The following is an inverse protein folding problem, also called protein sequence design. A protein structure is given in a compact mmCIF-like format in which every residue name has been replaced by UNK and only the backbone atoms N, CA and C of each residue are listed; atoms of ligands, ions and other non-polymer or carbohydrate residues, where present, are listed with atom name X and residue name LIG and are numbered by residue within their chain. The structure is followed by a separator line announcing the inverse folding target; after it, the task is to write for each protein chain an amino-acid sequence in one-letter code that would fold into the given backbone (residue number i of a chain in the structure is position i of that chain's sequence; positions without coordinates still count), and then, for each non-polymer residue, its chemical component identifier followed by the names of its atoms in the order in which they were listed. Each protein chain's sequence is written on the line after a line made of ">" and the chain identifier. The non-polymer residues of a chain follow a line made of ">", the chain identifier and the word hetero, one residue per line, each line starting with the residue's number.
data_IF_395837665918
#
_entry.id   IF_395837665918
#
_cell.length_a   1.000
_cell.length_b   1.000
_cell.length_c   1.000
_cell.angle_alpha   90.00
_cell.angle_beta   90.00
_cell.angle_gamma   90.00
#
_symmetry.space_group_name_H-M   'P 1'
#
loop_
_entity.id
_entity.type
_entity.pdbx_description
1 polymer ?
#
# COMPACT_ATOMS: atom_id res chain seq x y z
N UNK A 1 29.80 -49.12 16.51
CA UNK A 1 30.42 -48.85 15.72
C UNK A 1 30.26 -47.58 15.20
N UNK A 2 30.10 -46.53 15.59
CA UNK A 2 29.75 -44.87 14.52
C UNK A 2 31.02 -44.14 13.93
N UNK A 3 30.62 -44.13 12.88
CA UNK A 3 31.77 -43.31 11.69
C UNK A 3 31.36 -42.05 11.88
N UNK A 4 32.17 -40.91 11.86
CA UNK A 4 31.94 -39.46 12.03
C UNK A 4 31.60 -38.90 10.90
N UNK A 5 30.63 -38.40 10.74
CA UNK A 5 30.29 -37.51 9.49
C UNK A 5 31.41 -36.24 9.29
N UNK A 6 32.32 -36.29 8.04
CA UNK A 6 33.29 -35.05 8.10
C UNK A 6 32.50 -33.96 7.04
N UNK A 7 32.54 -32.56 8.13
CA UNK A 7 31.94 -31.72 8.29
C UNK A 7 33.15 -31.00 6.99
N UNK A 8 32.04 -30.42 5.73
CA UNK A 8 33.08 -29.28 4.79
C UNK A 8 33.70 -28.24 5.37
N UNK A 9 34.58 -28.05 5.32
CA UNK A 9 35.25 -26.64 5.49
C UNK A 9 34.59 -25.77 4.44
N UNK A 10 33.61 -24.45 5.23
CA UNK A 10 33.15 -23.87 4.17
C UNK A 10 34.58 -22.62 3.45
N UNK A 11 35.19 -22.23 2.37
CA UNK A 11 36.33 -21.62 2.39
C UNK A 11 35.91 -20.04 2.44
N UNK A 12 35.72 -19.43 4.02
CA UNK A 12 36.15 -17.67 3.69
C UNK A 12 36.51 -17.30 2.73
N UNK A 13 37.42 -17.29 2.44
CA UNK A 13 38.34 -16.59 1.43
C UNK A 13 37.46 -15.67 -0.04
N UNK A 14 36.54 -16.10 -0.33
CA UNK A 14 35.44 -15.49 -1.04
C UNK A 14 34.50 -14.82 -0.96
N UNK A 15 34.03 -14.89 0.48
CA UNK A 15 33.25 -14.08 1.01
C UNK A 15 33.84 -12.39 2.00
N UNK A 16 34.77 -12.51 1.62
CA UNK A 16 35.74 -10.90 1.96
C UNK A 16 36.00 -10.26 0.73
N UNK A 17 35.76 -10.96 -0.75
CA UNK A 17 35.93 -10.36 -1.86
C UNK A 17 34.78 -9.83 -2.48
N UNK A 18 33.65 -10.01 -1.70
CA UNK A 18 31.94 -9.91 -2.28
C UNK A 18 31.76 -8.27 -1.68
N UNK A 19 32.29 -8.70 -0.13
CA UNK A 19 31.89 -7.57 0.89
C UNK A 19 32.81 -6.23 0.73
N UNK A 20 33.88 -6.10 0.03
CA UNK A 20 35.08 -5.47 -0.26
C UNK A 20 34.62 -4.66 -1.80
N UNK A 21 34.02 -5.30 -3.31
CA UNK A 21 33.69 -4.72 -4.09
C UNK A 21 32.38 -3.95 -4.01
N UNK A 22 31.34 -3.99 -3.03
CA UNK A 22 30.44 -3.55 -2.41
C UNK A 22 30.50 -1.99 -1.49
N UNK A 23 31.73 -2.23 -1.10
CA UNK A 23 32.16 -1.05 -0.29
C UNK A 23 32.65 0.07 -0.60
N UNK A 24 32.93 -0.44 -1.81
CA UNK A 24 34.34 0.66 -3.19
C UNK A 24 33.17 1.25 -3.65
N UNK A 25 31.59 0.70 -4.17
CA UNK A 25 30.96 1.49 -4.46
C UNK A 25 30.11 2.66 -4.01
N UNK A 26 30.27 2.72 -2.87
CA UNK A 26 29.77 3.39 -1.99
C UNK A 26 30.64 4.82 -1.53
N UNK A 27 31.88 4.35 -1.84
CA UNK A 27 33.04 5.94 -1.80
C UNK A 27 33.25 7.11 -2.66
N UNK A 28 32.49 6.50 -4.37
CA UNK A 28 32.57 7.18 -5.43
C UNK A 28 31.87 8.58 -5.44
N UNK A 29 30.64 8.74 -4.77
CA UNK A 29 30.13 9.77 -4.53
C UNK A 29 30.16 10.71 -3.67
N UNK A 30 31.42 11.11 -2.89
CA UNK A 30 31.89 12.32 -2.13
C UNK A 30 32.94 13.08 -2.32
N UNK A 31 32.90 13.36 -3.39
CA UNK A 31 34.07 14.68 -3.89
C UNK A 31 33.59 15.48 -4.94
N UNK A 32 32.74 15.72 -4.92
CA UNK A 32 32.35 17.17 -5.33
C UNK A 32 31.16 18.04 -4.92
N UNK A 33 31.66 18.83 -3.93
CA UNK A 33 30.70 20.13 -3.38
C UNK A 33 31.79 20.85 -2.06
N UNK A 34 32.35 21.59 -2.70
CA UNK A 34 32.78 22.66 -1.80
C UNK A 34 32.94 24.21 -2.29
N UNK A 35 31.78 24.70 -1.60
CA UNK A 35 31.66 26.09 -2.11
C UNK A 35 30.24 26.30 -1.62
N UNK A 36 30.36 27.50 -0.63
CA UNK A 36 29.39 28.65 -0.02
C UNK A 36 27.97 28.25 0.46
N UNK A 37 27.51 28.28 1.83
CA UNK A 37 26.89 28.42 2.84
C UNK A 37 25.48 29.15 1.91
N UNK A 38 24.73 28.83 1.69
CA UNK A 38 23.32 29.41 2.26
C UNK A 38 22.22 28.11 2.45
N UNK A 39 21.90 28.22 4.09
CA UNK A 39 21.13 27.31 4.83
C UNK A 39 19.61 27.37 4.15
N UNK A 40 18.74 26.30 3.36
CA UNK A 40 17.74 25.99 3.55
C UNK A 40 17.31 24.77 2.41
N UNK A 41 16.41 23.83 2.99
CA UNK A 41 15.97 23.30 2.30
C UNK A 41 16.10 22.19 0.88
N UNK A 42 16.78 21.93 0.72
CA UNK A 42 17.23 21.11 -0.08
C UNK A 42 16.93 19.69 0.12
N UNK A 43 17.26 19.11 1.46
CA UNK A 43 17.14 17.83 1.62
C UNK A 43 16.24 16.77 1.35
N UNK A 44 15.14 17.72 1.60
CA UNK A 44 13.83 16.54 0.96
C UNK A 44 13.24 16.44 -0.28
N UNK A 45 13.47 17.57 -1.12
CA UNK A 45 13.06 17.15 -2.32
C UNK A 45 14.65 16.70 -3.53
N UNK A 46 15.61 16.33 -3.06
CA UNK A 46 16.03 15.25 -3.57
C UNK A 46 16.09 14.35 -3.18
N UNK A 47 15.96 13.73 -1.86
CA UNK A 47 15.43 12.28 -1.51
C UNK A 47 14.38 12.08 -1.92
N UNK A 48 13.11 12.77 -2.07
CA UNK A 48 12.03 12.02 -3.15
C UNK A 48 12.04 12.22 -4.78
N UNK A 49 13.01 12.87 -5.21
CA UNK A 49 13.32 12.42 -6.84
C UNK A 49 14.21 10.93 -7.10
N UNK A 50 15.03 10.72 -6.08
CA UNK A 50 15.75 9.62 -5.97
C UNK A 50 14.87 8.50 -5.58
N UNK A 51 13.97 8.36 -5.19
CA UNK A 51 13.07 7.01 -4.77
C UNK A 51 12.47 6.89 -6.22
N UNK A 52 11.66 7.99 -6.97
CA UNK A 52 11.22 7.70 -8.01
C UNK A 52 12.49 6.91 -9.56
N UNK A 53 13.59 7.81 -9.74
CA UNK A 53 14.14 7.58 -10.30
C UNK A 53 14.73 6.00 -10.63
N UNK A 54 14.67 5.28 -9.39
CA UNK A 54 14.64 3.80 -9.39
C UNK A 54 13.84 2.84 -10.18
N UNK A 55 12.63 3.19 -10.88
CA UNK A 55 11.81 2.62 -12.18
C UNK A 55 12.76 2.15 -13.29
N UNK A 56 14.02 3.01 -13.68
CA UNK A 56 14.55 2.70 -15.03
C UNK A 56 15.79 1.30 -14.62
N UNK A 57 16.14 1.31 -13.31
CA UNK A 57 17.46 0.39 -13.43
C UNK A 57 16.70 -1.12 -12.73
N UNK A 58 15.11 -1.67 -12.99
CA UNK A 58 14.27 -2.28 -12.65
C UNK A 58 13.59 -3.23 -14.03
N UNK A 59 13.61 -2.50 -15.13
CA UNK A 59 12.99 -2.70 -16.11
C UNK A 59 12.97 -4.79 -16.53
N UNK A 60 14.24 -5.05 -16.86
CA UNK A 60 15.10 -5.76 -17.53
C UNK A 60 14.90 -7.03 -15.98
N UNK A 61 14.39 -6.86 -15.02
CA UNK A 61 14.40 -8.21 -14.18
C UNK A 61 13.24 -9.45 -14.33
N UNK A 62 13.30 -10.19 -14.91
CA UNK A 62 12.42 -11.32 -15.13
C UNK A 62 12.41 -12.79 -14.07
N UNK A 63 11.66 -13.43 -14.50
CA UNK A 63 11.52 -14.99 -13.77
C UNK A 63 11.56 -16.04 -14.82
N UNK A 64 12.32 -17.11 -14.50
CA UNK A 64 12.20 -18.60 -14.98
C UNK A 64 10.92 -19.41 -14.94
N UNK A 65 10.07 -19.80 -16.23
CA UNK A 65 9.09 -20.51 -15.94
C UNK A 65 9.64 -22.02 -16.27
N UNK A 66 9.00 -23.27 -15.37
CA UNK A 66 7.92 -22.97 -14.91
C UNK A 66 8.23 -22.73 -14.04
N UNK A 67 7.39 -21.59 -13.17
CA UNK A 67 7.15 -20.87 -11.95
C UNK A 67 6.12 -21.53 -10.88
N UNK A 68 6.45 -21.73 -9.97
CA UNK A 68 5.33 -22.56 -8.75
C UNK A 68 5.76 -21.51 -7.74
N UNK A 69 4.58 -20.74 -7.38
CA UNK A 69 4.89 -19.76 -5.82
C UNK A 69 3.61 -20.32 -4.79
N UNK A 70 4.01 -19.89 -3.76
CA UNK A 70 3.01 -19.92 -2.32
C UNK A 70 2.19 -18.63 -2.51
N UNK A 71 0.80 -19.26 -2.43
CA UNK A 71 -0.03 -17.46 -2.69
C UNK A 71 -0.03 -16.98 -1.30
N UNK A 72 -1.05 -16.40 -0.68
CA UNK A 72 -0.86 -16.13 0.51
C UNK A 72 -2.58 -16.75 1.46
N UNK A 73 -2.69 -17.79 0.93
CA UNK A 73 -3.26 -18.73 1.70
C UNK A 73 -3.13 -19.60 1.58
N UNK A 74 -1.82 -20.02 1.14
CA UNK A 74 -0.77 -21.24 1.44
C UNK A 74 -0.62 -22.11 0.48
N UNK A 75 -1.15 -21.90 -0.58
CA UNK A 75 -1.76 -22.31 -1.61
C UNK A 75 -0.90 -22.52 -2.81
N UNK A 76 -0.59 -23.90 -2.98
CA UNK A 76 0.80 -23.84 -4.43
C UNK A 76 0.09 -23.68 -5.63
N UNK A 77 0.63 -22.62 -6.45
CA UNK A 77 0.18 -22.58 -8.00
C UNK A 77 1.53 -22.65 -8.77
N UNK A 78 1.08 -23.71 -9.93
CA UNK A 78 2.46 -23.62 -10.96
C UNK A 78 2.31 -22.89 -12.24
N UNK A 79 2.58 -22.01 -12.83
CA UNK A 79 2.91 -20.76 -13.86
C UNK A 79 3.61 -21.78 -15.12
N UNK A 80 3.10 -22.06 -16.12
CA UNK A 80 4.06 -22.73 -17.44
C UNK A 80 4.75 -21.30 -17.93
N UNK A 81 4.22 -20.42 -18.28
CA UNK A 81 4.50 -18.79 -18.38
C UNK A 81 4.13 -18.15 -18.13
N UNK A 82 4.31 -16.58 -18.25
CA UNK A 82 3.49 -15.57 -17.67
C UNK A 82 2.06 -15.68 -18.57
N UNK A 83 1.05 -14.78 -17.51
CA UNK A 83 -0.49 -14.66 -17.75
C UNK A 83 -0.42 -13.77 -18.59
N UNK A 84 -1.18 -14.13 -19.67
CA UNK A 84 -1.34 -13.00 -20.76
C UNK A 84 -2.80 -12.66 -21.07
N UNK A 85 -3.53 -13.22 -20.21
CA UNK A 85 -5.17 -13.03 -19.44
C UNK A 85 -5.45 -12.78 -18.02
N UNK A 86 -5.59 -12.12 -17.70
CA UNK A 86 -5.46 -11.77 -16.31
C UNK A 86 -7.15 -11.27 -15.73
N UNK A 87 -7.68 -12.22 -14.31
CA UNK A 87 -8.91 -11.68 -14.06
C UNK A 87 -8.18 -10.79 -12.37
N UNK A 88 -9.08 -9.81 -11.90
CA UNK A 88 -9.30 -9.62 -10.81
C UNK A 88 -10.58 -9.69 -10.02
N UNK A 89 -10.89 -10.46 -8.88
CA UNK A 89 -12.22 -9.80 -8.10
C UNK A 89 -12.20 -8.68 -6.98
N UNK A 90 -11.33 -8.35 -6.79
CA UNK A 90 -10.22 -7.36 -5.69
C UNK A 90 -9.82 -6.07 -6.38
N UNK A 91 -10.55 -4.99 -5.51
CA UNK A 91 -9.98 -3.98 -5.70
C UNK A 91 -8.61 -3.85 -5.46
N UNK A 92 -7.68 -4.40 -4.56
CA UNK A 92 -6.65 -4.13 -4.13
C UNK A 92 -6.04 -4.47 -4.85
N UNK A 93 -6.46 -5.83 -5.54
CA UNK A 93 -5.46 -6.42 -6.56
C UNK A 93 -5.36 -5.66 -8.13
N UNK A 94 -6.56 -5.50 -8.46
CA UNK A 94 -7.04 -4.42 -9.68
C UNK A 94 -6.11 -3.07 -9.57
N UNK A 95 -6.22 -2.43 -8.35
CA UNK A 95 -5.42 -1.08 -8.10
C UNK A 95 -3.67 -1.41 -8.13
N UNK A 96 -3.20 -2.27 -7.55
CA UNK A 96 -2.27 -3.55 -8.08
C UNK A 96 -1.66 -3.82 -9.52
N UNK A 97 -2.50 -4.33 -9.84
CA UNK A 97 -2.43 -4.84 -11.42
C UNK A 97 -1.85 -3.37 -12.15
N UNK A 98 -2.98 -2.24 -12.03
CA UNK A 98 -2.36 -1.00 -13.04
C UNK A 98 -1.08 -0.25 -12.44
N UNK A 99 -0.86 -0.29 -11.18
CA UNK A 99 0.41 0.10 -10.52
C UNK A 99 1.53 -0.40 -11.08
N UNK A 100 1.22 -2.27 -11.73
CA UNK A 100 2.22 -3.02 -12.52
C UNK A 100 2.12 -2.55 -14.23
N UNK A 101 1.37 -1.84 -14.25
CA UNK A 101 1.42 -1.50 -15.85
C UNK A 101 0.69 -2.56 -16.73
N UNK A 102 -0.52 -3.39 -15.95
CA UNK A 102 -0.95 -4.42 -16.48
C UNK A 102 -2.77 -4.72 -17.40
N UNK A 103 -2.90 -3.12 -17.39
CA UNK A 103 -4.28 -2.78 -17.76
C UNK A 103 -4.92 -3.35 -18.53
N UNK A 104 -3.73 -3.33 -19.88
CA UNK A 104 -4.48 -4.20 -21.15
C UNK A 104 -3.86 -5.95 -21.30
N UNK A 105 -3.54 -5.98 -20.10
CA UNK A 105 -3.71 -7.76 -20.09
C UNK A 105 -5.32 -8.14 -18.80
N UNK A 106 -5.56 -7.50 -18.83
CA UNK A 106 -6.69 -7.47 -17.54
C UNK A 106 -8.43 -8.03 -19.12
N UNK A 107 -9.10 -9.10 -18.97
CA UNK A 107 -9.71 -9.57 -19.05
C UNK A 107 -11.40 -9.36 -18.17
N UNK A 108 -10.93 -9.01 -16.90
CA UNK A 108 -12.44 -9.12 -15.91
C UNK A 108 -12.33 -8.43 -14.78
N UNK A 109 -12.59 -7.65 -14.11
CA UNK A 109 -12.42 -6.96 -12.81
C UNK A 109 -13.73 -7.13 -11.96
N UNK A 110 -13.38 -6.34 -10.46
CA UNK A 110 -14.67 -6.43 -10.22
C UNK A 110 -15.39 -5.64 -9.65
N UNK A 111 -16.63 -6.20 -9.60
CA UNK A 111 -18.09 -4.86 -9.30
C UNK A 111 -17.77 -3.98 -9.16
N UNK A 112 -18.53 -2.61 -9.71
CA UNK A 112 -18.79 -1.68 -9.62
C UNK A 112 -16.88 -1.06 -9.58
N UNK A 113 -16.87 -1.27 -10.53
CA UNK A 113 -15.44 -0.72 -11.49
C UNK A 113 -15.63 0.61 -12.15
N UNK A 114 -16.74 0.88 -12.29
CA UNK A 114 -17.30 2.58 -12.82
C UNK A 114 -17.33 3.47 -11.50
N UNK A 115 -17.50 3.10 -10.24
CA UNK A 115 -17.12 4.05 -9.17
C UNK A 115 -16.08 4.36 -8.79
N UNK A 116 -14.58 3.90 -9.31
CA UNK A 116 -13.30 4.03 -8.65
C UNK A 116 -13.00 4.80 -9.95
N UNK A 117 -12.51 6.12 -8.84
CA UNK A 117 -12.16 7.02 -10.02
C UNK A 117 -10.45 6.85 -10.65
N UNK A 118 -9.88 5.61 -9.67
CA UNK A 118 -8.64 5.77 -9.90
C UNK A 118 -8.67 4.86 -11.33
N UNK A 119 -9.39 3.74 -12.01
CA UNK A 119 -9.54 2.90 -12.79
C UNK A 119 -9.67 3.63 -13.81
N UNK A 120 -11.08 5.05 -13.86
CA UNK A 120 -11.10 6.23 -15.04
C UNK A 120 -10.04 6.82 -15.27
N UNK A 121 -9.10 7.37 -14.58
CA UNK A 121 -7.71 8.37 -14.45
C UNK A 121 -6.64 7.35 -14.94
N UNK A 122 -6.68 5.73 -15.07
CA UNK A 122 -4.65 5.23 -15.29
C UNK A 122 -5.51 4.77 -16.44
N UNK A 123 -6.71 3.69 -16.26
CA UNK A 123 -7.04 2.99 -17.23
C UNK A 123 -8.30 3.11 -18.14
N UNK A 124 -9.19 3.93 -18.30
CA UNK A 124 -10.47 3.98 -18.50
C UNK A 124 -11.40 3.13 -19.08
N UNK A 125 -10.72 2.19 -19.88
CA UNK A 125 -11.36 0.83 -20.73
C UNK A 125 -11.74 0.06 -19.80
N UNK A 126 -10.97 0.00 -18.78
CA UNK A 126 -11.18 -1.58 -18.01
C UNK A 126 -12.46 -1.31 -17.54
N UNK A 127 -13.32 -0.23 -16.83
CA UNK A 127 -14.40 -0.10 -16.20
C UNK A 127 -15.39 -0.55 -16.96
N UNK A 128 -15.70 -1.27 -17.99
CA UNK A 128 -16.41 -1.96 -18.80
C UNK A 128 -16.17 -3.19 -19.19
N UNK A 129 -14.95 -3.63 -18.80
CA UNK A 129 -14.61 -5.19 -18.90
C UNK A 129 -15.53 -6.36 -17.70
N UNK A 130 -15.99 -7.34 -18.04
CA UNK A 130 -16.60 -8.50 -17.40
C UNK A 130 -16.17 -7.92 -15.86
N UNK A 131 -17.44 -8.18 -15.35
CA UNK A 131 -17.92 -8.42 -13.48
C UNK A 131 -17.63 -9.73 -13.06
N UNK A 132 -16.20 -9.79 -12.79
CA UNK A 132 -16.27 -10.73 -11.77
C UNK A 132 -16.78 -11.13 -10.45
N UNK A 133 -17.79 -10.32 -10.54
CA UNK A 133 -18.28 -10.40 -8.51
C UNK A 133 -17.89 -9.25 -7.68
N UNK A 134 -17.70 -9.66 -6.56
CA UNK A 134 -17.40 -8.95 -5.67
C UNK A 134 -16.25 -9.77 -4.65
N UNK A 135 -15.81 -8.66 -3.37
CA UNK A 135 -14.81 -9.75 -2.47
C UNK A 135 -16.00 -10.83 -1.71
N UNK A 136 -17.06 -11.12 -1.45
CA UNK A 136 -17.76 -12.09 -0.81
C UNK A 136 -18.49 -12.96 -2.21
N UNK A 137 -18.51 -12.44 -3.26
CA UNK A 137 -19.78 -13.35 -3.97
C UNK A 137 -18.96 -12.98 -5.53
N UNK A 138 -18.09 -14.51 -6.26
CA UNK A 138 -17.75 -14.23 -7.62
C UNK A 138 -18.50 -14.78 -7.84
N UNK A 139 -18.66 -13.85 -9.65
CA UNK A 139 -18.95 -14.66 -10.31
C UNK A 139 -18.32 -15.44 -11.41
N UNK A 140 -18.64 -16.98 -11.29
CA UNK A 140 -17.91 -18.27 -12.20
C UNK A 140 -18.32 -17.74 -13.43
N UNK A 141 -19.41 -17.79 -13.95
CA UNK A 141 -20.18 -17.97 -14.90
C UNK A 141 -18.96 -16.55 -16.24
N UNK A 142 -18.83 -15.22 -15.36
CA UNK A 142 -18.43 -14.28 -16.28
C UNK A 142 -16.56 -14.78 -16.54
N UNK A 143 -16.40 -15.51 -15.24
CA UNK A 143 -14.57 -15.96 -15.20
C UNK A 143 -14.53 -16.89 -16.25
N UNK A 144 -15.25 -17.73 -16.33
CA UNK A 144 -15.27 -18.92 -17.14
C UNK A 144 -15.14 -18.29 -18.93
N UNK A 145 -16.32 -17.59 -19.16
CA UNK A 145 -16.36 -16.81 -20.53
C UNK A 145 -15.33 -16.01 -20.66
N UNK A 146 -14.58 -15.37 -19.74
CA UNK A 146 -13.52 -14.53 -20.07
C UNK A 146 -12.36 -15.42 -20.46
N UNK A 147 -12.19 -16.22 -20.21
CA UNK A 147 -11.22 -17.39 -20.18
C UNK A 147 -10.29 -16.82 -19.72
N UNK A 148 -9.84 -16.70 -18.55
CA UNK A 148 -8.38 -15.88 -18.32
C UNK A 148 -7.23 -17.09 -17.73
N UNK A 149 -5.89 -16.77 -17.95
CA UNK A 149 -4.80 -17.35 -17.59
C UNK A 149 -4.92 -17.36 -15.84
N UNK A 150 -5.19 -16.74 -15.09
CA UNK A 150 -4.89 -16.54 -13.72
C UNK A 150 -6.39 -15.33 -13.22
N UNK A 151 -6.46 -15.34 -11.99
CA UNK A 151 -7.60 -14.57 -11.20
C UNK A 151 -7.06 -14.53 -10.12
N UNK A 152 -7.17 -13.10 -9.50
CA UNK A 152 -6.70 -12.44 -8.29
C UNK A 152 -7.64 -12.53 -7.48
N UNK A 153 -7.37 -13.31 -6.18
CA UNK A 153 -8.93 -13.10 -5.09
C UNK A 153 -8.65 -13.18 -4.20
N UNK A 154 -9.45 -12.36 -3.07
CA UNK A 154 -8.96 -11.74 -1.71
C UNK A 154 -9.50 -12.86 -0.85
N UNK A 155 -8.99 -13.25 0.69
CA UNK A 155 -8.54 -14.42 1.17
C UNK A 155 -10.02 -14.59 1.35
N UNK A 156 -11.11 -14.15 1.59
CA UNK A 156 -12.25 -14.50 1.90
C UNK A 156 -13.14 -15.60 0.26
N UNK A 157 -12.70 -15.62 -0.31
CA UNK A 157 -12.80 -16.58 -1.56
C UNK A 157 -12.08 -17.72 -2.02
N UNK A 158 -11.07 -17.59 -1.22
CA UNK A 158 -10.24 -19.02 -1.07
C UNK A 158 -10.63 -20.15 -1.21
N UNK A 159 -12.67 -20.65 -0.80
CA UNK A 159 -12.79 -21.65 -1.38
C UNK A 159 -13.32 -21.85 -2.86
N UNK A 160 -13.49 -20.12 -3.61
CA UNK A 160 -13.65 -20.31 -5.22
C UNK A 160 -12.15 -20.66 -5.75
N UNK A 161 -11.17 -20.50 -5.24
CA UNK A 161 -9.89 -20.81 -6.05
C UNK A 161 -9.92 -22.53 -6.28
N UNK A 162 -10.53 -23.11 -5.41
CA UNK A 162 -10.47 -24.61 -5.70
C UNK A 162 -11.17 -24.88 -6.93
N UNK A 163 -12.41 -24.34 -6.47
CA UNK A 163 -13.53 -24.31 -7.78
C UNK A 163 -12.45 -24.25 -9.05
N UNK A 164 -12.20 -23.03 -9.35
CA UNK A 164 -11.53 -22.65 -10.67
C UNK A 164 -10.81 -23.27 -10.78
N UNK A 165 -9.36 -23.55 -10.08
CA UNK A 165 -8.55 -24.64 -10.41
C UNK A 165 -9.18 -26.16 -10.63
N UNK A 166 -10.75 -26.74 -10.17
CA UNK A 166 -10.79 -27.99 -10.80
C UNK A 166 -11.56 -27.75 -11.93
N UNK A 167 -12.04 -25.95 -12.99
CA UNK A 167 -12.07 -25.51 -13.89
C UNK A 167 -11.04 -25.25 -14.78
N UNK A 168 -10.10 -25.76 -14.72
CA UNK A 168 -8.86 -25.58 -15.35
C UNK A 168 -8.48 -24.32 -15.12
N UNK A 169 -8.76 -23.05 -14.42
CA UNK A 169 -8.64 -21.63 -14.33
C UNK A 169 -7.59 -21.50 -13.14
N UNK A 170 -5.97 -21.15 -13.12
CA UNK A 170 -5.53 -21.01 -12.17
C UNK A 170 -6.14 -19.56 -11.26
N UNK A 171 -5.74 -19.92 -9.74
CA UNK A 171 -6.51 -18.92 -8.85
C UNK A 171 -5.29 -18.73 -7.98
N UNK A 172 -5.00 -17.29 -8.08
CA UNK A 172 -3.97 -16.82 -6.71
C UNK A 172 -4.93 -15.73 -5.58
N UNK A 173 -4.63 -16.25 -4.49
CA UNK A 173 -5.53 -15.92 -3.11
C UNK A 173 -4.38 -14.93 -3.21
N UNK A 174 -5.24 -13.57 -2.97
CA UNK A 174 -4.16 -12.37 -1.92
C UNK A 174 -4.97 -11.99 -0.50
N UNK A 175 -4.11 -11.29 0.55
CA UNK A 175 -4.25 -11.08 1.60
C UNK A 175 -3.88 -9.73 1.99
N UNK A 176 -3.33 -8.75 1.67
CA UNK A 176 -2.66 -7.86 1.94
C UNK A 176 -3.27 -6.56 2.99
N UNK A 177 -3.51 -7.46 4.47
CA UNK A 177 -4.26 -6.91 4.92
C UNK A 177 -3.32 -5.89 6.39
N UNK A 178 -1.96 -6.07 5.62
CA UNK A 178 -1.10 -5.08 6.62
C UNK A 178 -0.07 -4.36 5.51
N UNK A 179 1.05 -3.93 5.72
CA UNK A 179 2.02 -2.98 4.74
C UNK A 179 3.22 -4.25 4.20
N UNK A 180 3.63 -5.20 5.30
CA UNK A 180 4.00 -6.55 4.58
C UNK A 180 3.48 -7.50 4.19
N UNK A 181 2.35 -7.68 4.38
CA UNK A 181 1.70 -8.25 3.43
C UNK A 181 1.14 -7.75 2.06
N UNK A 182 1.11 -6.45 1.99
CA UNK A 182 0.61 -6.10 0.87
C UNK A 182 2.10 -5.91 -0.16
N UNK A 183 3.28 -5.75 0.70
CA UNK A 183 4.87 -6.05 -0.07
C UNK A 183 4.98 -7.60 -0.44
N UNK A 184 4.67 -8.09 -0.11
CA UNK A 184 4.78 -9.44 0.07
C UNK A 184 3.80 -9.69 -1.64
N UNK A 185 2.35 -9.46 -1.17
CA UNK A 185 1.72 -9.26 -1.98
C UNK A 185 1.95 -8.92 -3.70
N UNK A 186 2.57 -7.31 -3.85
CA UNK A 186 3.29 -7.03 -4.51
C UNK A 186 4.59 -7.96 -5.45
N UNK A 187 5.32 -8.33 -4.54
CA UNK A 187 6.39 -8.96 -4.93
C UNK A 187 6.03 -10.55 -5.26
N UNK A 188 4.86 -11.12 -4.84
CA UNK A 188 3.88 -12.48 -5.34
C UNK A 188 3.58 -12.23 -6.71
N UNK A 189 2.54 -10.78 -7.25
CA UNK A 189 2.26 -10.40 -8.32
C UNK A 189 2.98 -10.25 -9.39
N UNK A 190 3.99 -10.04 -8.94
CA UNK A 190 5.44 -9.21 -9.67
C UNK A 190 5.81 -10.24 -10.60
N UNK A 191 6.47 -11.58 -9.76
CA UNK A 191 6.40 -12.45 -10.30
C UNK A 191 5.81 -13.54 -10.95
N UNK A 192 4.53 -13.71 -10.70
CA UNK A 192 3.69 -14.37 -11.44
C UNK A 192 3.64 -13.66 -12.55
N UNK A 193 3.33 -12.23 -12.92
CA UNK A 193 2.99 -11.60 -14.26
C UNK A 193 4.45 -11.31 -15.12
N UNK A 194 5.65 -11.91 -14.30
CA UNK A 194 7.29 -11.11 -15.66
C UNK A 194 7.44 -10.11 -14.94
N UNK A 195 6.94 -9.31 -14.45
CA UNK A 195 7.08 -7.77 -13.80
C UNK A 195 8.18 -7.86 -12.70
N UNK A 196 9.35 -8.46 -12.62
CA UNK A 196 9.71 -8.51 -11.27
C UNK A 196 10.30 -7.20 -10.90
N UNK A 197 10.89 -6.57 -12.04
CA UNK A 197 11.38 -4.63 -12.03
C UNK A 197 10.41 -3.97 -11.51
N UNK A 198 9.23 -3.89 -12.28
CA UNK A 198 8.82 -3.03 -11.62
C UNK A 198 8.13 -2.82 -10.39
N UNK A 199 7.88 -4.42 -9.94
CA UNK A 199 7.27 -4.79 -8.55
C UNK A 199 7.97 -4.46 -7.29
N UNK A 200 9.70 -4.45 -7.47
CA UNK A 200 10.45 -4.20 -6.79
C UNK A 200 10.63 -2.38 -6.72
N UNK A 201 10.41 -1.62 -8.00
CA UNK A 201 10.51 -0.33 -8.10
C UNK A 201 9.36 0.15 -7.05
N UNK A 202 8.30 -0.47 -7.01
CA UNK A 202 6.92 0.15 -6.07
C UNK A 202 7.72 -0.29 -4.73
N UNK A 203 7.58 -1.60 -4.23
CA UNK A 203 8.01 -2.13 -2.89
C UNK A 203 8.94 -0.88 -2.23
N UNK A 204 10.33 -0.76 -3.13
CA UNK A 204 11.54 -0.14 -2.65
C UNK A 204 10.87 1.47 -2.91
N UNK A 205 10.03 2.09 -3.67
CA UNK A 205 9.32 3.71 -3.38
C UNK A 205 8.40 4.04 -2.23
N UNK A 206 7.59 2.81 -1.77
CA UNK A 206 7.17 2.44 -0.60
C UNK A 206 7.99 2.62 0.51
N UNK A 207 8.84 1.48 0.85
CA UNK A 207 9.99 1.59 2.05
C UNK A 207 10.66 3.40 1.96
N UNK A 208 10.86 3.66 0.65
CA UNK A 208 11.89 4.62 0.99
C UNK A 208 10.68 5.88 1.52
N UNK A 209 9.80 6.52 0.65
CA UNK A 209 8.65 7.04 1.65
C UNK A 209 8.46 7.29 2.76
N UNK A 210 8.18 5.54 3.27
CA UNK A 210 7.98 5.52 4.52
C UNK A 210 8.98 5.41 5.33
N UNK A 211 10.12 5.37 5.66
CA UNK A 211 11.49 5.71 6.10
C UNK A 211 11.99 7.20 6.19
N UNK A 212 12.05 7.79 4.98
CA UNK A 212 11.99 9.28 5.14
C UNK A 212 10.95 9.93 6.34
N UNK A 213 9.90 9.33 5.84
CA UNK A 213 8.45 9.96 6.61
C UNK A 213 8.45 9.80 7.87
N UNK A 214 8.94 8.76 8.38
CA UNK A 214 9.41 8.45 9.88
C UNK A 214 10.58 9.19 10.70
N UNK A 215 11.51 9.59 9.84
CA UNK A 215 12.68 10.36 9.97
C UNK A 215 12.33 11.82 10.20
N UNK A 216 11.76 12.67 9.30
CA UNK A 216 11.24 13.83 9.40
C UNK A 216 10.05 14.09 10.63
N UNK A 217 8.93 12.84 11.05
CA UNK A 217 8.23 12.72 11.80
C UNK A 217 9.06 12.72 13.44
N UNK A 218 10.00 12.08 13.28
CA UNK A 218 10.39 11.55 14.73
C UNK A 218 11.16 12.74 15.63
N UNK A 219 10.87 12.23 17.03
CA UNK A 219 10.70 13.74 17.78
C UNK A 219 9.70 13.06 19.36
N UNK A 220 9.73 14.17 20.13
CA UNK A 220 8.94 14.15 21.35
C UNK A 220 7.75 14.09 21.24
N UNK A 221 7.32 15.17 20.09
CA UNK A 221 5.38 15.22 19.56
C UNK A 221 5.17 14.54 19.34
N UNK A 222 4.12 13.45 19.78
CA UNK A 222 3.40 12.33 19.32
C UNK A 222 2.28 12.40 19.31
N UNK A 223 1.41 13.79 18.77
CA UNK A 223 -0.39 13.55 18.93
C UNK A 223 -1.03 12.46 18.94
N UNK A 224 -2.06 12.74 19.51
CA UNK A 224 -2.71 11.51 19.86
C UNK A 224 -4.30 11.59 18.70
N UNK A 225 -4.61 10.40 18.09
CA UNK A 225 -5.29 10.69 16.93
C UNK A 225 -6.48 9.53 17.31
N UNK A 226 -7.88 10.09 17.06
CA UNK A 226 -8.78 8.93 17.09
C UNK A 226 -9.20 9.26 15.29
N UNK A 227 -9.22 7.79 14.93
CA UNK A 227 -9.61 7.26 13.42
C UNK A 227 -11.02 7.00 13.71
N UNK A 228 -12.13 8.30 12.67
CA UNK A 228 -13.05 8.00 12.85
C UNK A 228 -13.51 6.96 11.16
N UNK A 229 -14.40 5.58 11.64
CA UNK A 229 -14.76 4.92 10.48
C UNK A 229 -15.89 5.28 9.42
N UNK A 230 -15.57 4.70 8.55
CA UNK A 230 -16.80 4.24 7.36
C UNK A 230 -18.21 4.71 7.73
N UNK A 231 -18.18 4.03 8.81
CA UNK A 231 -19.68 3.92 8.74
C UNK A 231 -20.48 5.04 9.74
N UNK A 232 -19.29 5.91 10.77
CA UNK A 232 -20.38 6.22 11.64
C UNK A 232 -18.69 7.25 12.64
N UNK A 233 -18.65 7.98 13.10
CA UNK A 233 -17.81 8.36 13.94
C UNK A 233 -17.66 7.88 15.61
N UNK A 234 -18.53 6.75 15.64
CA UNK A 234 -18.42 6.30 16.70
C UNK A 234 -17.71 4.67 16.27
N UNK A 235 -17.32 4.24 14.90
CA UNK A 235 -16.61 3.33 14.55
C UNK A 235 -15.56 4.05 14.30
N UNK A 236 -14.18 2.72 14.80
CA UNK A 236 -13.07 3.05 14.99
C UNK A 236 -11.72 1.86 14.38
N UNK A 237 -10.95 2.52 14.04
CA UNK A 237 -9.54 1.21 14.07
C UNK A 237 -8.69 0.65 15.13
N UNK A 238 -8.64 -0.06 15.60
CA UNK A 238 -7.65 -0.86 16.62
C UNK A 238 -6.38 -1.02 16.29
N UNK A 239 -5.62 -1.29 16.91
CA UNK A 239 -4.21 -1.98 16.53
C UNK A 239 -3.82 -2.82 15.94
N UNK A 240 -4.44 -3.73 15.52
CA UNK A 240 -4.65 -5.06 14.51
C UNK A 240 -5.29 -4.80 12.66
N UNK A 241 -5.73 -3.06 12.88
CA UNK A 241 -6.44 -2.56 11.64
C UNK A 241 -5.11 -2.13 10.76
N UNK A 242 -5.23 -2.21 9.57
CA UNK A 242 -3.96 -1.21 8.48
C UNK A 242 -4.36 -0.02 8.96
N UNK A 243 -5.28 0.78 9.03
CA UNK A 243 -5.49 2.05 9.39
C UNK A 243 -4.35 2.74 10.87
N UNK A 244 -4.39 1.69 11.78
CA UNK A 244 -3.11 1.92 13.01
C UNK A 244 -1.83 2.14 12.07
N UNK A 245 -1.71 1.48 11.47
CA UNK A 245 -0.37 1.48 10.55
C UNK A 245 0.47 3.05 9.99
N UNK A 246 -1.26 3.46 9.62
CA UNK A 246 -1.23 5.01 8.54
C UNK A 246 -0.56 5.87 9.60
N UNK A 247 -1.66 5.98 11.35
CA UNK A 247 -1.49 6.52 12.37
C UNK A 247 0.04 6.65 12.71
N UNK A 248 0.63 5.60 12.74
CA UNK A 248 1.85 5.26 13.61
C UNK A 248 2.80 5.82 12.81
N UNK A 249 2.75 5.31 11.00
CA UNK A 249 3.91 6.08 10.08
C UNK A 249 4.11 7.53 10.14
N UNK A 250 2.39 8.35 10.45
CA UNK A 250 2.57 9.40 10.23
C UNK A 250 3.10 10.44 11.09
N UNK A 251 3.98 9.44 12.65
CA UNK A 251 3.95 10.26 13.78
C UNK A 251 2.85 10.67 15.08
N UNK A 252 1.28 9.90 14.50
CA UNK A 252 0.81 10.16 15.14
C UNK A 252 0.59 8.82 16.48
N UNK A 253 0.16 9.25 17.48
CA UNK A 253 -0.58 8.22 18.30
C UNK A 253 -1.87 7.50 18.08
N UNK A 254 -2.48 6.06 17.98
CA UNK A 254 -3.79 5.40 17.86
C UNK A 254 -4.52 5.88 19.25
N UNK A 255 -5.43 6.40 20.01
CA UNK A 255 -5.96 6.51 21.01
C UNK A 255 -6.81 4.93 21.07
N UNK A 256 -7.22 4.38 20.31
CA UNK A 256 -8.14 2.82 20.21
C UNK A 256 -7.02 1.90 19.88
N UNK A 257 -5.51 2.26 20.65
CA UNK A 257 -5.19 1.23 20.05
C UNK A 257 -5.15 0.27 20.69
N UNK A 258 -5.74 0.20 22.30
CA UNK A 258 -5.73 -0.80 23.50
C UNK A 258 -6.64 -2.18 22.62
N UNK A 259 -7.95 -1.43 21.48
CA UNK A 259 -8.61 -2.32 20.94
C UNK A 259 -7.72 -3.47 19.75
N UNK A 260 -8.09 -4.28 20.09
CA UNK A 260 -7.40 -5.52 19.32
C UNK A 260 -8.59 -6.56 18.54
N UNK A 261 -9.13 -5.63 17.65
CA UNK A 261 -10.48 -6.31 16.69
C UNK A 261 -9.50 -6.31 15.82
N UNK A 262 -9.81 -6.85 14.88
CA UNK A 262 -9.30 -7.18 13.14
C UNK A 262 -9.98 -6.32 12.34
N UNK A 263 -11.34 -6.07 13.21
CA UNK A 263 -12.84 -5.00 11.94
C UNK A 263 -12.74 -3.60 12.71
N UNK A 264 -13.83 -2.99 11.89
CA UNK A 264 -13.86 -1.67 12.89
C UNK A 264 -14.48 -1.85 14.31
N UNK A 265 -14.31 -1.62 15.16
CA UNK A 265 -14.65 -1.62 16.73
C UNK A 265 -16.21 -0.04 16.72
N UNK A 266 -17.11 -0.65 17.65
CA UNK A 266 -17.32 0.36 18.12
C UNK A 266 -17.03 0.86 19.49
N UNK A 267 -17.57 2.18 19.41
CA UNK A 267 -17.30 3.35 20.58
C UNK A 267 -18.14 4.17 20.85
N UNK A 268 -18.62 4.35 22.43
CA UNK A 268 -19.48 5.65 22.55
C UNK A 268 -18.59 6.94 22.83
N UNK A 269 -19.53 7.72 22.50
CA UNK A 269 -19.13 9.22 22.89
C UNK A 269 -18.41 9.79 24.03
N UNK A 270 -18.85 8.53 24.96
CA UNK A 270 -18.27 8.83 26.24
C UNK A 270 -16.40 7.91 26.26
N UNK A 271 -16.13 7.29 25.49
CA UNK A 271 -15.64 6.56 25.10
C UNK A 271 -14.00 7.65 24.48
N UNK A 272 -14.49 8.33 23.18
CA UNK A 272 -13.76 9.46 22.40
C UNK A 272 -13.47 10.60 23.35
N UNK A 273 -14.94 10.75 24.52
CA UNK A 273 -14.32 11.91 25.48
C UNK A 273 -13.30 11.78 26.32
N UNK A 274 -13.10 10.38 26.50
CA UNK A 274 -12.35 10.01 27.56
C UNK A 274 -10.84 9.63 27.28
N UNK A 275 -11.04 9.25 26.05
CA UNK A 275 -9.83 9.56 25.59
C UNK A 275 -9.03 10.66 24.93
N UNK A 276 -9.72 11.60 24.57
CA UNK A 276 -9.82 13.03 24.40
C UNK A 276 -8.68 13.92 23.66
N UNK A 277 -8.63 12.67 22.08
CA UNK A 277 -7.76 13.21 21.28
C UNK A 277 -7.34 14.49 20.59
N UNK A 278 -6.51 14.83 20.43
CA UNK A 278 -5.62 16.16 19.60
C UNK A 278 -6.07 16.49 18.56
N UNK A 279 -6.03 15.12 17.31
CA UNK A 279 -7.03 15.24 16.50
C UNK A 279 -7.84 14.14 16.17
N UNK A 280 -8.58 14.05 15.09
CA UNK A 280 -9.64 13.23 14.46
C UNK A 280 -9.16 12.82 12.85
N UNK A 281 -8.99 12.06 12.36
CA UNK A 281 -9.35 11.54 11.49
C UNK A 281 -10.31 10.97 10.76
N UNK A 282 -10.89 11.17 9.75
CA UNK A 282 -11.85 10.51 9.61
C UNK A 282 -12.09 9.57 7.94
N UNK A 283 -12.45 8.57 7.98
CA UNK A 283 -11.76 7.70 6.93
C UNK A 283 -12.17 7.57 5.57
N UNK A 284 -11.08 7.69 4.71
CA UNK A 284 -11.61 8.30 3.48
C UNK A 284 -13.16 7.81 3.01
N UNK A 285 -13.71 6.98 2.84
CA UNK A 285 -15.01 6.23 2.51
C UNK A 285 -16.32 6.87 3.27
N UNK A 286 -16.04 7.46 4.17
CA UNK A 286 -17.09 7.64 5.72
C UNK A 286 -17.86 9.10 4.70
N UNK A 287 -19.27 8.61 5.08
CA UNK A 287 -20.30 9.06 3.71
C UNK A 287 -20.67 10.64 4.82
N UNK A 288 -20.42 11.07 5.87
CA UNK A 288 -19.66 12.25 6.81
C UNK A 288 -18.61 13.27 6.97
N UNK A 289 -18.70 14.38 6.86
CA UNK A 289 -17.85 15.39 7.12
C UNK A 289 -16.66 15.91 8.46
N UNK A 290 -15.65 16.69 8.04
CA UNK A 290 -15.29 17.36 9.06
C UNK A 290 -16.29 18.35 9.88
N UNK A 291 -16.93 18.92 9.29
CA UNK A 291 -17.70 19.73 9.47
C UNK A 291 -19.23 19.01 10.65
N UNK A 292 -19.73 17.75 10.29
CA UNK A 292 -20.90 17.09 10.43
C UNK A 292 -19.72 16.58 12.55
N UNK A 293 -18.74 16.23 12.09
CA UNK A 293 -18.06 16.13 13.66
C UNK A 293 -18.05 17.74 14.69
N UNK A 294 -17.65 18.41 13.79
CA UNK A 294 -17.22 19.73 14.67
C UNK A 294 -18.33 20.52 15.03
N UNK A 295 -19.16 20.15 14.58
CA UNK A 295 -20.62 20.51 15.24
C UNK A 295 -21.59 19.73 15.82
N UNK A 296 -20.80 18.74 16.00
CA UNK A 296 -21.62 17.47 16.89
C UNK A 296 -21.52 18.03 18.57
N UNK A 297 -22.57 17.88 19.45
CA UNK A 297 -22.45 18.74 19.98
C UNK A 297 -22.36 17.51 21.51
N UNK A 298 -22.51 16.71 21.21
CA UNK A 298 -21.51 15.44 21.85
C UNK A 298 -19.99 15.38 21.70
N UNK A 299 -19.39 16.10 20.94
CA UNK A 299 -18.02 16.08 20.77
C UNK A 299 -17.41 17.08 21.29
N UNK A 300 -18.03 18.21 21.90
CA UNK A 300 -17.76 19.80 21.88
C UNK A 300 -16.53 19.75 22.98
N UNK A 301 -17.06 18.69 24.06
CA UNK A 301 -15.70 18.55 24.87
C UNK A 301 -14.40 18.10 24.35
N UNK A 302 -14.45 17.68 23.01
CA UNK A 302 -12.90 16.45 22.62
C UNK A 302 -12.01 18.44 22.38
N UNK A 303 -11.09 18.08 22.80
CA UNK A 303 -9.55 19.00 21.99
C UNK A 303 -9.62 18.83 20.48
N UNK A 304 -9.44 17.77 19.95
CA UNK A 304 -9.84 17.77 18.36
C UNK A 304 -10.55 18.67 17.45
N UNK A 305 -12.06 19.03 18.23
CA UNK A 305 -13.25 19.73 17.84
C UNK A 305 -13.37 21.16 18.54
N UNK A 306 -12.25 21.44 19.66
CA UNK A 306 -12.25 22.83 20.45
C UNK A 306 -11.36 23.25 19.48
N UNK A 307 -10.17 22.75 18.66
CA UNK A 307 -9.39 22.94 18.25
C UNK A 307 -9.34 22.91 16.19
N UNK A 308 -10.41 22.43 15.86
CA UNK A 308 -10.74 22.43 14.86
C UNK A 308 -9.60 21.50 14.02
N UNK A 309 -9.31 20.07 14.54
CA UNK A 309 -8.50 19.79 14.43
C UNK A 309 -9.25 18.42 13.89
N UNK A 310 -10.26 18.46 13.48
CA UNK A 310 -10.87 17.05 12.18
C UNK A 310 -10.28 17.11 10.74
N UNK A 311 -10.02 16.34 10.29
CA UNK A 311 -9.57 16.69 8.64
C UNK A 311 -10.39 14.99 8.02
N UNK A 312 -10.23 15.00 6.54
CA UNK A 312 -10.96 13.58 6.09
C UNK A 312 -9.90 13.12 5.27
N UNK A 313 -9.61 12.23 5.08
CA UNK A 313 -8.44 10.92 3.98
C UNK A 313 -8.94 11.58 3.02
N UNK A 314 -7.86 12.22 1.96
CA UNK A 314 -8.76 12.01 0.61
C UNK A 314 -9.00 10.61 -0.38
N UNK A 315 -9.83 11.24 -1.10
CA UNK A 315 -10.56 9.84 -1.97
C UNK A 315 -11.16 10.22 -3.50
N UNK A 316 -10.40 10.96 -3.92
CA UNK A 316 -10.84 11.89 -5.03
C UNK A 316 -10.04 10.76 -5.98
N UNK A 317 -8.82 10.03 -5.66
CA UNK A 317 -8.16 9.23 -6.29
C UNK A 317 -8.39 7.47 -6.12
N UNK A 318 -8.04 6.92 -4.97
CA UNK A 318 -8.47 6.18 -4.21
C UNK A 318 -8.44 6.24 -2.94
N UNK A 319 -8.62 5.19 -1.78
CA UNK A 319 -9.26 5.22 -0.59
C UNK A 319 -7.89 4.88 0.19
N UNK A 320 -6.67 6.11 0.63
CA UNK A 320 -5.52 5.17 0.78
C UNK A 320 -5.67 4.50 2.78
N UNK A 321 -7.00 4.64 2.92
CA UNK A 321 -7.17 3.69 4.13
C UNK A 321 -7.39 2.44 3.47
N UNK A 322 -7.37 1.91 2.73
CA UNK A 322 -7.03 0.43 2.43
C UNK A 322 -5.87 0.29 2.08
N UNK A 323 -5.31 -0.81 1.88
CA UNK A 323 -4.45 -1.53 1.45
C UNK A 323 -3.73 -1.39 0.05
N UNK A 324 -4.21 -0.71 -0.82
CA UNK A 324 -3.76 -0.37 -1.67
C UNK A 324 -2.26 -0.08 -1.96
N UNK A 325 -1.64 -0.05 -3.31
CA UNK A 325 -0.15 0.69 -3.19
C UNK A 325 -0.42 1.96 -3.09
N UNK A 326 -0.53 2.83 -3.46
CA UNK A 326 -0.84 4.24 -3.12
C UNK A 326 -1.28 4.50 -1.06
N UNK A 327 -1.56 3.54 -0.43
CA UNK A 327 -1.99 3.78 0.56
C UNK A 327 -1.04 4.13 1.68
N UNK A 328 0.43 4.43 1.43
CA UNK A 328 1.68 5.05 2.01
C UNK A 328 1.52 6.59 1.99
N UNK A 329 0.88 7.05 1.03
CA UNK A 329 0.21 8.64 0.51
C UNK A 329 -0.77 8.87 1.99
N UNK A 330 -1.23 8.24 2.56
CA UNK A 330 -2.50 8.56 3.43
C UNK A 330 -1.40 8.85 4.55
N UNK A 331 -0.25 7.89 5.05
CA UNK A 331 0.47 8.48 6.18
C UNK A 331 0.93 9.67 6.42
N UNK A 332 1.76 10.16 4.47
CA UNK A 332 1.94 11.16 4.66
C UNK A 332 1.37 12.39 4.10
N UNK A 333 0.06 12.19 4.00
CA UNK A 333 -1.22 13.63 4.32
C UNK A 333 -1.37 13.69 5.88
N UNK A 334 -1.30 12.12 6.35
CA UNK A 334 -1.66 12.52 7.76
C UNK A 334 -0.49 13.46 8.98
N UNK A 335 0.53 13.07 8.45
CA UNK A 335 1.74 13.72 8.76
C UNK A 335 1.95 14.92 8.51
N UNK A 336 1.51 15.71 7.44
CA UNK A 336 1.58 16.79 7.11
C UNK A 336 0.50 17.52 7.79
N UNK A 337 -0.23 17.00 8.17
CA UNK A 337 -1.56 17.51 9.22
C UNK A 337 -1.44 17.58 10.21
N UNK A 338 0.05 16.61 10.84
CA UNK A 338 0.29 16.16 12.42
C UNK A 338 1.37 17.24 12.90
N UNK A 339 2.23 17.32 11.59
CA UNK A 339 3.61 17.52 11.76
C UNK A 339 4.38 18.96 10.71
N UNK A 340 3.07 19.95 10.23
CA UNK A 340 3.14 20.75 9.18
C UNK A 340 4.37 21.71 8.81
N UNK A 341 5.28 21.90 10.09
CA UNK A 341 6.70 22.35 10.31
C UNK A 341 7.22 21.29 9.73
N UNK A 342 6.80 20.00 9.28
CA UNK A 342 8.16 19.20 9.49
C UNK A 342 7.75 18.09 7.77
N UNK A 343 6.52 18.04 7.58
CA UNK A 343 6.31 17.59 6.54
C UNK A 343 5.03 18.68 5.54
N UNK A 344 5.55 19.00 5.00
CA UNK A 344 4.49 20.60 4.22
C UNK A 344 3.95 19.76 3.36
N UNK A 345 2.79 20.83 3.19
CA UNK A 345 1.82 20.38 2.03
C UNK A 345 2.28 20.11 0.81
N UNK A 346 3.18 21.09 0.11
CA UNK A 346 3.86 20.83 -0.89
C UNK A 346 4.57 19.58 -1.13
N UNK A 347 5.41 19.37 0.05
CA UNK A 347 5.66 17.89 0.03
C UNK A 347 4.86 17.00 -0.19
N UNK A 348 3.90 16.65 0.47
CA UNK A 348 3.11 15.62 0.38
C UNK A 348 2.32 15.72 -1.22
N UNK A 349 1.77 16.93 -1.86
CA UNK A 349 1.09 17.01 -3.17
C UNK A 349 2.23 16.82 -4.06
N UNK A 350 3.79 16.72 -3.89
CA UNK A 350 4.85 16.31 -5.06
C UNK A 350 4.60 14.63 -4.71
N UNK A 351 4.55 14.04 -3.18
CA UNK A 351 4.69 12.77 -3.43
C UNK A 351 3.31 12.11 -3.79
N UNK A 352 2.37 12.91 -3.77
CA UNK A 352 1.46 11.89 -4.22
C UNK A 352 1.17 12.62 -6.25
N UNK A 353 1.70 13.39 -6.58
CA UNK A 353 1.80 13.46 -8.14
C UNK A 353 2.68 12.77 -8.56
N UNK A 354 4.19 12.58 -8.09
CA UNK A 354 5.16 11.85 -8.99
C UNK A 354 4.91 10.56 -8.93
N UNK A 355 4.75 9.59 -7.61
CA UNK A 355 3.69 8.07 -7.18
C UNK A 355 2.76 7.60 -8.25
N UNK A 356 1.69 8.70 -8.83
CA UNK A 356 1.27 8.31 -10.03
C UNK A 356 1.07 8.81 -10.76
N UNK A 357 2.16 9.60 -11.53
CA UNK A 357 3.34 9.61 -12.78
C UNK A 357 3.55 8.46 -13.22
N UNK A 358 4.30 8.02 -11.91
CA UNK A 358 5.13 6.58 -12.13
C UNK A 358 4.13 5.41 -12.44
N UNK A 359 3.78 4.99 -11.46
CA UNK A 359 3.03 3.76 -11.45
C UNK A 359 1.67 3.67 -12.43
N UNK A 360 1.10 4.85 -12.26
CA UNK A 360 -0.17 5.04 -12.98
C UNK A 360 -0.26 5.71 -14.67
N UNK A 361 0.79 6.35 -14.46
CA UNK A 361 0.95 7.10 -15.89
C UNK A 361 0.12 8.40 -16.03
N UNK A 362 -0.65 9.10 -14.77
CA UNK A 362 -1.53 10.00 -15.12
C UNK A 362 -0.70 11.08 -14.03
N UNK A 363 -1.13 12.65 -14.79
CA UNK A 363 -1.11 13.31 -13.02
C UNK A 363 -2.16 13.93 -12.49
N UNK A 364 -2.52 13.45 -11.00
CA UNK A 364 -3.62 14.38 -10.64
C UNK A 364 -4.06 15.53 -10.66
N UNK A 365 -4.53 16.00 -11.19
CA UNK A 365 -5.65 17.48 -10.21
C UNK A 365 -5.25 17.77 -9.00
N UNK A 366 -4.47 19.49 -9.07
CA UNK A 366 -4.65 19.87 -7.71
C UNK A 366 -5.66 20.10 -6.61
#
# INVERSE_FOLDING_TARGET
>A
LHKPIRRKDFNMKNFKRFTALFLAMLMLFSLAACGNSTTSDKGTEEATTSAFDVMSQFNEIGVSYPLTVTDQAGRTVTFEKAPEKIASSYYISTSLLLALGLQDKLVGIEAKANTRNIYKLAAPAIVSLPNMGTAKEFNTEACVAAAPDVVFLPIKLKKTADTLESLGIKAVVVNPEDQSLLEECITLVGKITNNVGRAEALNNSIKTFLADNKTNVSGENTPSVYLAGNSSVLSTAGSKMYQNTLLTNAGGKNVASELTDTYWANVSYEQILAWNPDYIVIAADATYSADDILNDANLAGCNAVKNKNVVKLPNDIEAWDSPVPGSFLGSIYIASVLHPEKVTKDFYETCVTKFYESFYGFTPAK
#
